data_IF_109208740659
#
_entry.id   IF_109208740659
#
_cell.length_a   1.000
_cell.length_b   1.000
_cell.length_c   1.000
_cell.angle_alpha   90.00
_cell.angle_beta   90.00
_cell.angle_gamma   90.00
#
_symmetry.space_group_name_H-M   'P 1'
#
loop_
_entity.id
_entity.type
_entity.pdbx_description
1 polymer ?
#
# COMPACT_ATOMS: atom_id res chain seq x y z
N UNK A 1 -4.63 1.63 11.30
CA UNK A 1 -3.52 1.79 10.29
C UNK A 1 -3.65 1.15 8.97
N UNK A 2 -3.51 1.96 7.76
CA UNK A 2 -2.67 1.31 6.45
C UNK A 2 -1.68 1.64 5.79
N UNK A 3 -0.82 0.47 5.59
CA UNK A 3 0.57 0.41 5.47
C UNK A 3 0.24 0.98 3.40
N UNK A 4 0.89 1.76 3.15
CA UNK A 4 0.76 1.99 1.65
C UNK A 4 2.12 2.64 1.22
N UNK A 5 2.52 2.34 0.03
CA UNK A 5 4.10 2.61 -0.83
C UNK A 5 4.03 3.80 -1.29
N UNK A 6 4.38 5.49 -0.46
CA UNK A 6 4.32 6.88 -0.61
C UNK A 6 5.16 7.09 -2.17
N UNK A 7 5.38 5.94 -3.15
CA UNK A 7 5.93 6.17 -4.39
C UNK A 7 5.82 5.45 -5.50
N UNK A 8 4.24 4.80 -4.76
CA UNK A 8 3.68 3.91 -5.69
C UNK A 8 2.43 5.02 -6.54
N UNK A 9 2.02 5.55 -7.67
CA UNK A 9 0.96 6.81 -7.81
C UNK A 9 -0.45 5.66 -7.64
N UNK A 10 -0.41 4.17 -7.83
CA UNK A 10 -1.54 3.72 -7.34
C UNK A 10 -1.79 4.13 -6.12
N UNK A 11 -0.59 3.48 -5.50
CA UNK A 11 -0.98 3.66 -3.74
C UNK A 11 -1.44 4.74 -3.28
N UNK A 12 -0.71 6.06 -3.81
CA UNK A 12 -1.03 7.21 -3.49
C UNK A 12 -2.77 7.75 -4.01
N UNK A 13 -3.14 6.89 -4.85
CA UNK A 13 -4.08 7.20 -5.79
C UNK A 13 -5.27 6.90 -4.79
N UNK A 14 -5.12 5.51 -4.13
CA UNK A 14 -5.68 5.01 -3.31
C UNK A 14 -6.15 5.28 -2.01
N UNK A 15 -4.97 6.13 -1.58
CA UNK A 15 -5.34 6.08 -0.34
C UNK A 15 -5.48 7.80 -0.38
N UNK A 16 -5.95 8.56 -1.62
CA UNK A 16 -6.57 9.45 -1.66
C UNK A 16 -8.06 8.97 -2.06
N UNK A 17 -8.74 8.06 -2.20
CA UNK A 17 -9.80 7.59 -2.31
C UNK A 17 -10.06 6.91 -0.82
N UNK A 18 -9.63 6.62 -0.19
CA UNK A 18 -9.83 5.96 1.11
C UNK A 18 -9.89 7.52 1.81
N UNK A 19 -9.23 7.92 1.94
CA UNK A 19 -9.16 9.32 2.36
C UNK A 19 -10.58 10.07 2.35
N UNK A 20 -11.63 10.29 0.98
CA UNK A 20 -12.61 10.69 0.80
C UNK A 20 -13.72 10.00 1.49
N UNK A 21 -13.52 8.66 1.44
CA UNK A 21 -14.43 7.59 1.95
C UNK A 21 -14.50 7.52 3.30
N UNK A 22 -13.84 7.94 4.17
CA UNK A 22 -13.43 7.87 5.33
C UNK A 22 -14.47 8.97 5.92
N UNK A 23 -15.51 8.87 5.64
CA UNK A 23 -16.15 10.03 6.37
C UNK A 23 -15.85 10.21 7.81
N UNK A 24 -15.52 9.12 9.27
CA UNK A 24 -15.70 9.07 10.68
C UNK A 24 -14.14 8.94 10.61
N UNK A 25 -13.33 9.52 9.71
CA UNK A 25 -12.05 10.07 10.77
C UNK A 25 -11.15 8.53 11.05
N UNK A 26 -11.43 7.35 10.96
CA UNK A 26 -11.20 6.14 11.63
C UNK A 26 -9.93 5.31 10.96
N UNK A 27 -9.61 6.01 9.85
CA UNK A 27 -8.17 5.20 8.81
C UNK A 27 -6.76 6.54 9.62
N UNK A 28 -5.72 5.98 9.91
CA UNK A 28 -4.70 6.57 10.12
C UNK A 28 -3.99 5.54 9.08
N UNK A 29 -2.60 6.74 8.83
CA UNK A 29 -1.75 6.09 7.03
C UNK A 29 -0.20 5.99 8.01
N UNK A 30 0.20 5.21 7.30
CA UNK A 30 1.95 4.66 7.40
C UNK A 30 2.53 4.65 5.91
N UNK A 31 3.34 5.11 5.48
CA UNK A 31 4.38 4.53 4.69
C UNK A 31 5.40 3.91 4.77
N UNK A 32 5.39 2.81 3.71
CA UNK A 32 6.27 1.65 4.35
C UNK A 32 7.73 2.24 4.32
N UNK A 33 8.08 3.19 3.56
CA UNK A 33 9.02 3.56 3.29
C UNK A 33 9.90 4.06 4.91
N UNK A 34 8.93 4.11 5.63
CA UNK A 34 9.59 4.63 7.08
C UNK A 34 10.11 2.80 7.51
N UNK A 35 10.69 2.44 7.09
CA UNK A 35 11.04 1.29 6.93
C UNK A 35 10.66 0.87 8.33
N UNK A 36 11.83 1.31 9.42
CA UNK A 36 12.29 0.87 11.14
C UNK A 36 10.80 1.31 11.75
N UNK A 37 9.75 1.95 11.38
CA UNK A 37 8.71 1.93 12.11
C UNK A 37 7.40 0.59 11.03
N UNK A 38 7.72 0.92 9.98
CA UNK A 38 6.77 -0.40 9.27
C UNK A 38 7.10 -2.01 9.73
N UNK A 39 8.52 -2.23 9.34
CA UNK A 39 8.81 -3.62 10.49
C UNK A 39 8.46 -3.46 11.80
N UNK A 40 8.49 -2.70 12.54
CA UNK A 40 8.79 -3.12 13.88
C UNK A 40 6.97 -2.69 14.05
N UNK A 41 6.08 -2.08 13.56
CA UNK A 41 4.37 -2.37 13.52
C UNK A 41 4.06 -3.62 12.74
N UNK A 42 4.36 -4.38 12.07
CA UNK A 42 4.29 -5.49 11.21
C UNK A 42 5.67 -6.88 11.37
N UNK A 43 5.73 -7.50 12.80
CA UNK A 43 6.97 -7.73 12.74
C UNK A 43 7.45 -9.37 11.90
N UNK A 44 6.04 -9.82 11.49
CA UNK A 44 6.64 -10.99 10.78
C UNK A 44 5.90 -10.48 9.11
N UNK A 45 5.82 -9.62 9.12
CA UNK A 45 5.83 -9.17 7.50
C UNK A 45 7.25 -8.53 6.97
N UNK A 46 7.84 -9.02 5.58
CA UNK A 46 8.85 -8.88 5.11
C UNK A 46 8.65 -7.18 4.29
N UNK A 47 9.32 -6.42 4.38
CA UNK A 47 9.50 -5.12 3.42
C UNK A 47 9.21 -6.05 1.93
N UNK A 48 10.13 -6.12 1.62
CA UNK A 48 9.56 -6.85 0.22
C UNK A 48 7.83 -7.32 0.10
N UNK A 49 7.07 -7.80 0.83
CA UNK A 49 5.76 -8.04 1.00
C UNK A 49 5.03 -7.01 1.14
N UNK A 50 5.75 -5.87 1.82
CA UNK A 50 4.84 -4.61 2.38
C UNK A 50 4.48 -3.70 0.85
N UNK A 51 5.79 -3.77 -0.28
CA UNK A 51 6.24 -3.62 -1.55
C UNK A 51 5.38 -4.31 -2.31
N UNK A 52 5.15 -5.76 -2.45
CA UNK A 52 3.84 -6.04 -2.97
C UNK A 52 2.21 -6.00 -2.69
N UNK A 53 2.15 -5.59 -1.44
CA UNK A 53 0.47 -5.48 -0.80
C UNK A 53 0.66 -4.63 0.39
N UNK A 54 -0.68 -3.97 0.26
CA UNK A 54 -1.42 -3.24 1.30
C UNK A 54 -1.51 -3.91 2.38
N UNK A 55 -1.17 -3.39 3.49
CA UNK A 55 -1.45 -3.80 4.62
C UNK A 55 -2.42 -2.95 5.84
N UNK A 56 -3.07 -3.62 6.44
CA UNK A 56 -4.16 -3.01 7.21
C UNK A 56 -3.95 -3.89 8.97
N UNK A 57 -3.17 -3.12 10.08
CA UNK A 57 -3.05 -2.84 11.01
C UNK A 57 -4.53 -2.39 11.93
N UNK A 58 -4.68 -3.17 12.91
CA UNK A 58 -6.17 -3.25 13.56
C UNK A 58 -5.56 -2.23 15.15
N UNK A 59 -6.32 -1.94 15.89
CA UNK A 59 -6.16 -1.36 17.69
C UNK A 59 -5.33 -2.43 18.20
N UNK A 60 -6.40 -4.08 17.80
CA UNK A 60 -5.98 -5.26 18.99
C UNK A 60 -4.96 -5.80 18.59
N UNK A 61 -4.03 -4.92 17.52
CA UNK A 61 -2.35 -5.49 16.92
C UNK A 61 -3.06 -6.74 15.63
N UNK A 62 -3.67 -6.89 15.52
CA UNK A 62 -4.05 -7.82 14.30
C UNK A 62 -3.80 -7.12 13.30
N UNK A 63 -3.47 -7.75 11.68
CA UNK A 63 -2.98 -7.38 10.77
C UNK A 63 -2.90 -8.31 9.68
N UNK A 64 -3.48 -7.30 8.47
CA UNK A 64 -3.63 -8.28 7.43
C UNK A 64 -3.36 -7.50 6.03
N UNK A 65 -2.67 -8.91 5.52
CA UNK A 65 -2.58 -8.18 4.19
C UNK A 65 -3.51 -8.72 3.02
N UNK A 66 -3.30 -7.94 1.57
CA UNK A 66 -4.28 -8.02 0.44
C UNK A 66 -5.83 -7.34 0.74
N UNK A 67 -5.94 -8.54 0.01
CA UNK A 67 -7.87 -8.64 0.10
C UNK A 67 -8.26 -8.88 1.39
N UNK A 68 -7.47 -9.47 2.53
CA UNK A 68 -8.11 -9.55 3.96
C UNK A 68 -7.81 -7.78 4.91
N UNK A 69 -6.78 -7.46 4.00
CA UNK A 69 -6.55 -5.71 4.36
C UNK A 69 -7.68 -5.21 3.92
N UNK A 70 -8.31 -5.14 2.76
CA UNK A 70 -9.53 -4.68 2.32
C UNK A 70 -10.87 -4.85 3.49
N UNK A 71 -10.81 -6.11 3.31
CA UNK A 71 -11.81 -6.73 4.47
C UNK A 71 -12.16 -6.65 5.66
N UNK A 72 -10.70 -5.99 6.15
CA UNK A 72 -10.42 -5.75 7.80
C UNK A 72 -11.03 -4.18 7.85
N UNK A 73 -10.98 -3.31 6.67
CA UNK A 73 -10.78 -1.76 6.76
C UNK A 73 -12.16 -1.39 6.22
N UNK A 74 -13.00 -2.06 4.99
CA UNK A 74 -14.17 -1.91 5.03
C UNK A 74 -15.44 -1.65 5.72
N UNK A 75 -15.61 -1.89 6.56
CA UNK A 75 -16.79 -1.68 7.58
C UNK A 75 -16.36 -0.62 8.54
N UNK A 76 -15.19 0.46 8.23
CA UNK A 76 -14.96 1.47 9.33
C UNK A 76 -15.29 2.30 8.00
N UNK A 77 -15.32 1.86 6.41
CA UNK A 77 -15.59 3.45 5.40
C UNK A 77 -17.54 2.96 5.22
N UNK A 78 -18.36 3.94 5.42
CA UNK A 78 -19.72 4.14 5.65
C UNK A 78 -20.46 3.99 4.05
N UNK A 79 -19.97 4.40 3.17
CA UNK A 79 -19.95 4.23 1.47
C UNK A 79 -20.05 2.31 1.47
N UNK A 80 -19.39 1.91 2.20
CA UNK A 80 -18.95 0.29 2.02
C UNK A 80 -19.69 -0.56 2.66
N UNK A 81 -20.34 0.11 3.67
CA UNK A 81 -21.66 -0.86 4.32
C UNK A 81 -22.29 -1.83 3.59
N UNK A 82 -22.41 -0.87 2.70
CA UNK A 82 -23.98 -1.97 1.33
C UNK A 82 -22.80 -3.30 0.54
N UNK A 83 -21.95 -2.92 0.59
CA UNK A 83 -20.80 -4.28 0.41
C UNK A 83 -20.54 -4.81 1.38
N UNK A 84 -20.05 -4.73 2.88
CA UNK A 84 -19.54 -5.60 3.59
C UNK A 84 -20.52 -6.62 3.74
N UNK A 85 -21.53 -6.99 3.68
CA UNK A 85 -21.82 -8.03 3.60
C UNK A 85 -21.57 -9.22 2.50
N UNK A 86 -21.39 -8.99 1.00
CA UNK A 86 -21.34 -9.19 0.23
C UNK A 86 -19.14 -10.11 0.60
N UNK A 87 -18.74 -9.11 1.04
CA UNK A 87 -17.26 -9.70 1.34
C UNK A 87 -17.28 -10.55 2.18
N UNK A 88 -18.36 -11.28 2.78
CA UNK A 88 -18.29 -11.93 4.23
C UNK A 88 -19.14 -13.47 3.27
N UNK A 89 -19.81 -13.25 2.47
CA UNK A 89 -20.42 -14.48 1.46
C UNK A 89 -19.61 -15.90 1.35
N UNK A 90 -19.65 -17.02 1.34
CA UNK A 90 -18.83 -17.77 1.35
C UNK A 90 -18.45 -17.93 -0.26
N UNK A 91 -17.17 -18.06 -0.80
CA UNK A 91 -16.65 -18.01 -1.83
C UNK A 91 -15.92 -16.35 -1.65
N UNK A 92 -16.38 -15.77 -1.33
CA UNK A 92 -15.89 -14.24 -1.51
C UNK A 92 -14.11 -13.66 -0.95
N UNK A 93 -13.60 -14.98 -0.26
CA UNK A 93 -12.48 -14.72 0.31
C UNK A 93 -11.74 -15.23 -0.96
N UNK A 94 -11.85 -16.73 -1.30
CA UNK A 94 -11.35 -17.21 -2.53
C UNK A 94 -11.25 -16.03 -3.36
N UNK A 95 -12.26 -15.46 -4.23
CA UNK A 95 -12.41 -14.83 -5.58
C UNK A 95 -11.68 -13.65 -5.21
N UNK A 96 -12.36 -12.46 -4.14
CA UNK A 96 -11.71 -11.39 -3.95
C UNK A 96 -10.10 -11.60 -3.49
N UNK A 97 -9.53 -12.41 -3.28
CA UNK A 97 -7.94 -12.35 -3.35
C UNK A 97 -7.51 -13.37 -4.42
N UNK A 98 -7.83 -13.51 -5.22
CA UNK A 98 -7.15 -13.80 -6.89
C UNK A 98 -7.73 -12.55 -7.82
N UNK A 99 -8.81 -11.60 -7.24
CA UNK A 99 -9.03 -10.27 -8.01
C UNK A 99 -7.97 -9.46 -7.35
N UNK A 100 -8.34 -9.69 -6.16
CA UNK A 100 -6.72 -8.61 -5.47
C UNK A 100 -5.61 -8.70 -5.77
N UNK A 101 -5.03 -9.98 -6.24
CA UNK A 101 -4.04 -10.54 -6.45
C UNK A 101 -3.41 -9.86 -7.84
N UNK A 102 -4.53 -10.10 -8.97
CA UNK A 102 -4.72 -9.92 -10.35
C UNK A 102 -4.45 -8.26 -10.58
N UNK A 103 -5.13 -7.38 -9.95
CA UNK A 103 -5.05 -5.94 -9.89
C UNK A 103 -3.72 -5.18 -9.46
N UNK A 104 -3.16 -5.78 -8.30
CA UNK A 104 -1.82 -6.12 -7.43
C UNK A 104 -0.52 -6.38 -8.63
N UNK A 105 -0.95 -7.50 -9.13
CA UNK A 105 0.05 -7.68 -10.24
C UNK A 105 0.73 -6.69 -11.32
N UNK A 106 -0.86 -6.19 -11.98
CA UNK A 106 -1.14 -5.60 -12.90
C UNK A 106 -0.73 -4.00 -12.77
N UNK A 107 -1.12 -3.54 -11.46
CA UNK A 107 -1.06 -2.10 -11.47
C UNK A 107 -0.03 -1.48 -12.02
N UNK A 108 1.33 -1.68 -11.77
CA UNK A 108 2.36 -0.92 -12.43
C UNK A 108 1.58 -0.93 -14.08
N UNK A 109 1.06 -1.50 -14.96
CA UNK A 109 1.12 -1.71 -16.47
C UNK A 109 -0.03 -0.52 -16.05
N UNK A 110 -0.71 0.04 -15.48
CA UNK A 110 -2.08 1.04 -15.67
C UNK A 110 -1.64 2.10 -14.96
N UNK A 111 -0.48 2.18 -14.09
CA UNK A 111 0.28 3.23 -13.49
C UNK A 111 0.20 4.38 -14.86
N UNK A 112 0.26 5.81 -13.89
CA UNK A 112 0.69 7.03 -14.65
C UNK A 112 1.35 7.89 -13.74
N UNK A 113 3.09 7.99 -13.56
CA UNK A 113 3.54 8.82 -13.03
C UNK A 113 4.03 10.32 -13.74
N UNK A 114 4.21 10.84 -12.56
CA UNK A 114 4.36 12.40 -12.62
C UNK A 114 5.45 12.82 -12.52
N UNK A 115 6.63 12.05 -11.87
CA UNK A 115 7.77 12.51 -11.92
C UNK A 115 9.16 10.99 -11.98
N UNK A 116 9.94 11.27 -11.86
CA UNK A 116 11.14 10.75 -12.22
C UNK A 116 11.59 9.74 -11.56
N UNK A 117 11.49 9.71 -10.20
CA UNK A 117 10.97 9.05 -8.98
C UNK A 117 10.40 7.93 -8.80
N UNK A 118 8.91 8.40 -9.18
CA UNK A 118 7.70 7.23 -9.65
C UNK A 118 8.07 6.37 -10.60
N UNK A 119 9.01 6.65 -11.94
CA UNK A 119 9.07 6.16 -13.13
C UNK A 119 9.98 4.89 -12.76
N UNK A 120 11.16 5.24 -12.15
CA UNK A 120 12.32 4.70 -11.93
C UNK A 120 11.57 3.49 -10.86
N UNK A 121 10.53 3.83 -9.57
CA UNK A 121 9.98 2.75 -8.58
C UNK A 121 9.63 1.80 -9.33
N UNK A 122 9.23 2.40 -9.78
CA UNK A 122 7.55 1.45 -10.81
C UNK A 122 8.91 0.52 -11.71
N UNK A 123 9.91 0.85 -12.50
CA UNK A 123 10.87 0.18 -13.34
C UNK A 123 11.19 -1.08 -12.83
N UNK A 124 11.83 -0.78 -11.36
CA UNK A 124 12.73 -1.59 -10.34
C UNK A 124 11.13 -2.57 -10.07
N UNK A 125 10.30 -2.33 -9.46
CA UNK A 125 8.95 -3.27 -9.35
C UNK A 125 8.21 -4.20 -10.29
N UNK A 126 8.23 -3.51 -11.46
CA UNK A 126 7.56 -3.89 -12.52
C UNK A 126 8.05 -5.09 -13.10
N UNK A 127 7.74 -6.39 -12.88
CA UNK A 127 8.10 -7.43 -13.37
C UNK A 127 9.48 -8.61 -12.96
N UNK A 128 9.78 -7.71 -11.26
CA UNK A 128 11.17 -8.74 -10.96
C UNK A 128 10.66 -9.34 -9.54
N UNK A 129 11.16 -10.33 -9.45
CA UNK A 129 11.29 -10.93 -7.68
C UNK A 129 11.62 -9.34 -7.15
N UNK A 130 11.03 -9.22 -6.14
CA UNK A 130 11.92 -8.39 -4.94
C UNK A 130 12.58 -8.73 -3.96
N UNK A 131 13.84 -9.42 -5.03
CA UNK A 131 15.05 -9.41 -3.90
C UNK A 131 15.77 -8.36 -3.04
N UNK A 132 17.06 -8.73 -2.54
CA UNK A 132 17.86 -8.04 -1.87
C UNK A 132 17.99 -6.83 -2.94
N UNK A 133 18.49 -7.03 -4.28
CA UNK A 133 19.23 -5.93 -4.70
C UNK A 133 18.15 -4.84 -5.06
N UNK A 134 17.06 -5.51 -5.50
CA UNK A 134 15.65 -4.33 -5.99
C UNK A 134 15.36 -3.86 -4.72
N UNK A 135 14.99 -4.49 -3.62
CA UNK A 135 15.36 -3.64 -2.30
C UNK A 135 15.74 -2.65 -2.46
N UNK A 136 17.50 -3.14 -1.99
CA UNK A 136 18.47 -1.85 -1.54
C UNK A 136 18.40 -0.87 -3.45
N UNK A 137 17.94 -0.94 -4.26
CA UNK A 137 17.85 0.16 -5.10
C UNK A 137 16.43 0.92 -4.83
N UNK A 138 15.38 0.36 -4.18
CA UNK A 138 14.20 1.35 -3.84
C UNK A 138 14.35 2.15 -2.95
N UNK A 139 15.32 1.48 -2.04
CA UNK A 139 15.18 2.24 -0.38
C UNK A 139 16.57 3.55 -1.32
N UNK A 140 17.50 3.35 -1.48
CA UNK A 140 18.42 4.25 -2.00
C UNK A 140 17.53 5.28 -2.83
N UNK A 141 16.77 4.79 -3.93
CA UNK A 141 15.63 5.79 -4.62
C UNK A 141 15.32 6.67 -3.48
N UNK A 142 14.62 5.90 -2.81
CA UNK A 142 13.58 6.55 -1.81
C UNK A 142 14.42 7.66 -0.93
N UNK A 143 15.46 7.26 -0.54
CA UNK A 143 16.63 8.30 0.25
C UNK A 143 16.48 9.45 -0.89
N UNK A 144 17.03 9.33 -2.02
CA UNK A 144 17.51 10.24 -3.05
C UNK A 144 16.52 11.25 -3.45
N UNK A 145 15.22 10.52 -3.04
CA UNK A 145 14.16 11.47 -3.54
C UNK A 145 13.50 12.23 -2.09
N UNK A 146 13.76 11.96 -1.35
CA UNK A 146 13.33 12.54 0.01
C UNK A 146 14.45 13.82 0.32
N UNK A 147 15.68 13.44 0.01
CA UNK A 147 16.73 14.56 -0.44
C UNK A 147 16.72 15.29 -1.00
N UNK A 148 15.95 15.21 -1.96
CA UNK A 148 15.60 16.39 -3.01
C UNK A 148 14.26 16.90 -3.49
N UNK A 149 13.55 16.53 -1.99
CA UNK A 149 12.35 17.46 -1.79
C UNK A 149 12.65 18.16 -1.00
N UNK A 150 13.70 17.82 0.29
CA UNK A 150 14.19 19.00 1.22
C UNK A 150 14.70 19.82 0.64
N UNK A 151 15.84 19.91 -0.40
CA UNK A 151 16.62 20.76 -1.11
C UNK A 151 15.68 21.92 -1.62
N UNK A 152 14.73 21.35 -2.08
CA UNK A 152 13.25 22.77 -2.54
C UNK A 152 12.43 22.96 -1.99
N UNK A 153 12.64 22.76 -0.73
CA UNK A 153 11.48 23.26 0.84
C UNK A 153 10.79 22.71 0.37
N UNK A 154 10.11 21.73 0.44
CA UNK A 154 8.69 20.86 0.42
C UNK A 154 8.65 20.44 1.60
N UNK A 155 7.65 20.60 1.85
CA UNK A 155 7.88 19.58 3.06
C UNK A 155 7.50 17.85 3.04
N UNK A 156 8.38 16.93 3.72
CA UNK A 156 8.84 15.65 3.87
C UNK A 156 7.49 14.99 4.05
#
# INVERSE_FOLDING_TARGET
TVFYDGMCPICKKSKRTLERLDWLGRLKYADIHDRAFAEGELPDVSYADMLKQMYVKRPDGSYFGGYKAFRAMAPMLPLCWLIVPLLWLPGAAWIGSRIYSFIAKNRFKYAKCDDEFCSLHLKLLAGNEVDEEVIRKVVELHERRRKHLESQGAPA
#
